data_IF_335874482458
#
_entry.id   IF_335874482458
#
_cell.length_a   1.000
_cell.length_b   1.000
_cell.length_c   1.000
_cell.angle_alpha   90.00
_cell.angle_beta   90.00
_cell.angle_gamma   90.00
#
_symmetry.space_group_name_H-M   'P 1'
#
loop_
_entity.id
_entity.type
_entity.pdbx_description
1 polymer ?
#
# COMPACT_ATOMS: atom_id res chain seq x y z
N UNK A 1 20.70 36.21 -7.55
CA UNK A 1 20.38 37.08 -6.54
C UNK A 1 18.80 35.85 -6.42
N UNK A 2 19.91 34.78 -5.46
CA UNK A 2 19.54 34.43 -4.05
C UNK A 2 18.01 34.87 -3.52
N UNK A 3 17.41 33.62 -2.85
CA UNK A 3 16.68 33.52 -1.55
C UNK A 3 15.29 32.41 -1.53
N UNK A 4 16.36 31.08 -1.47
CA UNK A 4 16.04 30.35 -0.36
C UNK A 4 14.50 30.57 0.13
N UNK A 5 13.26 29.61 -0.15
CA UNK A 5 12.22 29.00 0.49
C UNK A 5 12.73 28.01 1.43
N UNK A 6 12.41 28.37 2.79
CA UNK A 6 12.53 27.14 3.65
C UNK A 6 11.56 26.10 3.75
N UNK A 7 11.80 24.61 3.21
CA UNK A 7 11.13 23.67 4.06
C UNK A 7 10.97 23.36 5.53
N UNK A 8 9.56 24.24 5.60
CA UNK A 8 9.49 23.66 7.15
C UNK A 8 8.82 22.59 7.35
N UNK A 9 9.93 21.31 7.74
CA UNK A 9 9.25 19.53 8.16
C UNK A 9 8.34 20.33 9.38
N UNK A 10 7.22 20.06 9.26
CA UNK A 10 6.36 19.64 10.18
C UNK A 10 6.93 18.55 11.28
N UNK A 11 7.11 18.21 12.40
CA UNK A 11 7.23 16.71 12.69
C UNK A 11 5.89 16.74 13.12
N UNK A 12 5.10 15.25 12.68
CA UNK A 12 4.18 15.05 14.09
C UNK A 12 4.39 14.80 15.22
N UNK A 13 3.72 15.38 16.24
CA UNK A 13 3.93 15.01 17.81
C UNK A 13 3.33 14.01 18.26
N UNK A 14 4.28 12.54 18.24
CA UNK A 14 3.91 10.93 18.41
C UNK A 14 3.03 11.89 20.27
N UNK A 15 2.45 12.04 20.32
CA UNK A 15 1.45 11.70 21.52
C UNK A 15 1.12 10.65 22.08
N UNK A 16 2.42 10.13 22.74
CA UNK A 16 1.84 8.54 23.08
C UNK A 16 1.26 8.80 24.23
N UNK A 17 -0.14 7.96 23.96
CA UNK A 17 -1.22 7.65 24.88
C UNK A 17 -0.29 6.59 25.70
N UNK A 18 -0.17 6.97 27.30
CA UNK A 18 -0.05 5.52 27.44
C UNK A 18 -1.36 4.94 27.82
N UNK A 19 -2.20 4.06 27.01
CA UNK A 19 -2.62 2.90 27.54
C UNK A 19 -2.01 1.97 28.25
N UNK A 20 -2.57 2.13 29.58
CA UNK A 20 -1.53 1.15 30.49
C UNK A 20 -2.88 -0.13 29.96
N UNK A 21 -2.32 -0.97 29.02
CA UNK A 21 -2.51 -2.45 28.68
C UNK A 21 -2.25 -2.94 30.08
N UNK A 22 -2.93 -3.63 30.92
CA UNK A 22 -2.65 -4.45 32.10
C UNK A 22 -2.87 -5.78 31.13
N UNK A 23 -1.35 -6.01 30.72
CA UNK A 23 -0.99 -7.36 30.66
C UNK A 23 -1.85 -8.42 31.34
N UNK A 24 -2.32 -9.58 31.05
CA UNK A 24 -2.84 -10.45 31.48
C UNK A 24 -1.87 -10.96 32.75
N UNK A 25 -1.68 -11.37 33.66
CA UNK A 25 -0.73 -11.93 34.51
C UNK A 25 -0.51 -13.61 33.84
N UNK A 26 0.75 -13.81 32.92
CA UNK A 26 0.44 -14.62 32.15
C UNK A 26 1.11 -15.27 34.13
N UNK A 27 -0.06 -16.30 34.23
CA UNK A 27 0.45 -17.24 35.26
C UNK A 27 1.50 -18.23 34.90
N UNK A 28 2.59 -18.46 35.10
CA UNK A 28 3.77 -19.01 35.07
C UNK A 28 3.17 -20.20 36.01
N UNK A 29 3.33 -21.11 34.94
CA UNK A 29 2.70 -23.05 35.58
C UNK A 29 4.02 -22.79 36.46
N UNK A 30 3.22 -23.48 37.66
CA UNK A 30 3.81 -23.92 38.55
C UNK A 30 5.20 -24.41 38.11
N UNK A 31 6.13 -23.86 38.68
CA UNK A 31 7.41 -24.92 38.63
C UNK A 31 7.30 -26.36 39.40
N UNK A 32 6.83 -27.13 38.81
CA UNK A 32 6.72 -28.27 39.62
C UNK A 32 7.97 -28.94 40.34
N UNK A 33 7.76 -28.51 41.83
CA UNK A 33 8.62 -29.28 43.00
C UNK A 33 9.30 -30.71 42.34
N UNK A 34 10.31 -30.84 41.60
CA UNK A 34 10.54 -32.33 41.59
C UNK A 34 10.59 -33.02 43.13
N UNK A 35 9.59 -33.34 43.76
CA UNK A 35 9.60 -34.10 44.92
C UNK A 35 9.99 -35.53 44.36
N UNK A 36 11.22 -35.55 44.88
CA UNK A 36 12.43 -36.46 45.48
C UNK A 36 12.06 -37.44 46.27
N UNK A 37 11.12 -38.41 45.20
CA UNK A 37 10.29 -39.66 45.62
C UNK A 37 11.66 -40.16 46.20
N UNK A 38 12.16 -40.25 47.60
CA UNK A 38 12.79 -41.03 48.23
C UNK A 38 12.14 -42.70 48.06
N UNK A 39 12.61 -43.23 46.89
CA UNK A 39 12.09 -44.64 46.83
C UNK A 39 13.01 -45.00 47.94
N UNK A 40 12.06 -45.63 49.12
CA UNK A 40 12.47 -46.32 49.83
C UNK A 40 12.72 -47.52 49.48
N UNK A 41 13.78 -48.30 48.36
CA UNK A 41 13.77 -49.62 48.67
C UNK A 41 13.75 -50.17 50.01
N UNK A 42 12.45 -51.11 50.30
CA UNK A 42 12.39 -52.35 51.11
C UNK A 42 13.19 -53.09 50.63
N UNK A 43 14.39 -53.28 50.70
CA UNK A 43 14.95 -54.67 50.46
C UNK A 43 14.11 -56.00 50.83
N UNK A 44 13.16 -56.47 50.71
CA UNK A 44 12.65 -57.59 50.86
C UNK A 44 13.35 -58.74 51.09
N UNK A 45 14.46 -59.44 51.82
CA UNK A 45 14.88 -60.23 52.45
C UNK A 45 14.36 -61.25 51.97
N UNK A 46 13.64 -61.88 50.92
CA UNK A 46 12.90 -63.58 50.81
C UNK A 46 14.10 -64.53 51.46
N UNK A 47 13.85 -64.85 52.46
CA UNK A 47 14.69 -66.15 53.00
C UNK A 47 14.00 -67.30 52.19
N UNK A 48 14.85 -67.03 51.02
CA UNK A 48 14.39 -68.58 50.40
C UNK A 48 14.87 -69.79 51.25
N UNK A 49 13.95 -70.98 51.37
CA UNK A 49 14.05 -72.21 52.13
C UNK A 49 15.01 -72.73 51.92
N UNK A 50 16.26 -72.86 52.94
CA UNK A 50 17.17 -73.75 53.01
C UNK A 50 16.40 -75.50 52.85
N UNK A 51 16.07 -75.96 51.58
CA UNK A 51 15.70 -77.53 51.31
C UNK A 51 16.82 -78.13 51.78
N UNK A 52 17.35 -78.67 52.78
CA UNK A 52 18.93 -79.66 52.79
C UNK A 52 18.13 -80.91 52.92
N UNK A 53 18.50 -81.27 51.06
CA UNK A 53 18.11 -82.95 51.02
C UNK A 53 19.42 -83.23 50.91
N UNK A 54 19.55 -83.94 52.34
CA UNK A 54 20.64 -84.96 52.45
C UNK A 54 20.42 -86.09 51.32
N UNK A 55 20.97 -85.92 49.79
CA UNK A 55 21.18 -87.16 49.28
C UNK A 55 22.18 -88.06 49.51
N UNK A 56 21.56 -89.21 49.84
CA UNK A 56 22.54 -90.45 50.48
C UNK A 56 22.74 -90.52 49.10
N UNK A 57 24.96 -90.83 49.24
CA UNK A 57 25.50 -90.79 48.10
C UNK A 57 25.91 -92.50 48.27
N UNK A 58 25.11 -93.15 48.93
CA UNK A 58 25.12 -94.48 48.55
C UNK A 58 24.72 -95.96 47.72
N UNK A 59 24.31 -94.86 46.91
CA UNK A 59 23.59 -95.70 45.31
C UNK A 59 24.33 -95.05 44.15
N UNK A 60 25.79 -94.59 43.95
CA UNK A 60 26.66 -93.93 43.33
C UNK A 60 27.20 -95.36 42.44
N UNK A 61 27.83 -96.30 42.84
CA UNK A 61 28.41 -97.58 41.75
C UNK A 61 27.22 -97.90 40.72
N UNK A 62 26.25 -98.87 41.76
CA UNK A 62 25.23 -99.46 41.09
C UNK A 62 24.47 -98.51 40.37
N UNK A 63 24.92 -97.45 40.22
CA UNK A 63 23.71 -96.33 39.42
C UNK A 63 24.91 -95.75 38.20
N UNK A 64 26.13 -96.14 38.03
CA UNK A 64 26.72 -95.79 37.44
C UNK A 64 26.47 -96.79 36.26
N UNK A 65 26.84 -97.63 36.87
CA UNK A 65 26.81 -99.61 36.15
C UNK A 65 25.67 -99.51 35.57
N UNK A 66 24.54 -99.41 35.79
CA UNK A 66 23.05 -99.27 35.34
C UNK A 66 22.53 -98.29 34.03
N UNK A 67 23.54 -97.24 34.31
CA UNK A 67 23.40 -96.13 33.30
C UNK A 67 24.39 -96.44 32.23
N UNK A 68 25.55 -96.87 32.35
CA UNK A 68 26.23 -97.12 31.50
C UNK A 68 25.18 -98.91 30.98
N UNK A 69 25.34 -99.47 31.30
CA UNK A 69 24.19 -100.90 30.42
C UNK A 69 23.09 -100.04 29.54
N UNK A 70 21.83 -99.26 30.46
CA UNK A 70 20.87 -98.92 29.95
C UNK A 70 21.58 -98.06 28.42
N UNK A 71 22.66 -96.94 28.75
CA UNK A 71 23.06 -96.38 27.43
C UNK A 71 23.79 -97.52 26.43
N UNK A 72 24.33 -98.44 26.65
CA UNK A 72 24.52 -99.35 25.94
C UNK A 72 24.03 -100.05 25.07
N UNK A 73 22.61 -99.89 25.87
CA UNK A 73 21.28 -100.76 25.09
C UNK A 73 20.45 -99.68 24.21
N UNK A 74 20.55 -98.58 24.33
CA UNK A 74 20.12 -97.64 24.22
C UNK A 74 20.46 -96.74 22.84
N UNK A 75 21.92 -97.67 22.76
CA UNK A 75 23.08 -97.02 21.42
C UNK A 75 22.59 -98.02 20.40
N UNK A 76 22.73 -99.30 21.19
CA UNK A 76 22.64 -100.37 20.00
C UNK A 76 21.27 -100.32 19.27
N UNK A 77 20.06 -99.75 20.53
CA UNK A 77 18.83 -99.84 19.52
C UNK A 77 18.75 -98.80 18.70
N UNK A 78 19.23 -97.85 18.96
CA UNK A 78 19.36 -96.45 17.53
C UNK A 78 20.16 -96.86 16.42
N UNK A 79 21.73 -97.50 17.10
CA UNK A 79 22.05 -98.00 15.48
C UNK A 79 21.59 -98.89 15.13
N UNK A 80 20.50 -100.11 15.44
CA UNK A 80 20.03 -101.13 14.90
C UNK A 80 18.84 -100.38 14.18
N UNK A 81 18.20 -99.20 14.83
CA UNK A 81 16.82 -98.19 13.93
C UNK A 81 17.63 -97.80 12.89
N UNK A 82 18.84 -96.76 13.20
CA UNK A 82 18.98 -96.45 11.84
C UNK A 82 19.74 -97.26 10.81
N UNK A 83 20.30 -98.12 11.18
CA UNK A 83 20.79 -99.24 9.71
C UNK A 83 19.34 -99.95 9.18
N UNK A 84 18.03 -99.95 9.82
CA UNK A 84 17.19 -100.71 9.25
C UNK A 84 16.42 -99.42 8.32
N UNK A 85 16.44 -98.52 8.68
CA UNK A 85 16.24 -96.76 7.94
C UNK A 85 16.47 -96.81 6.66
N UNK A 86 17.71 -97.61 6.44
CA UNK A 86 18.49 -97.84 4.79
C UNK A 86 18.26 -98.76 4.12
N UNK A 87 17.48 -99.82 4.88
CA UNK A 87 16.99 -100.92 4.06
C UNK A 87 15.94 -100.75 2.89
N UNK A 88 16.23 -100.69 2.02
CA UNK A 88 15.82 -100.79 0.56
C UNK A 88 15.92 -102.20 -0.27
N UNK A 89 14.77 -102.71 -0.58
CA UNK A 89 15.15 -103.66 -1.56
C UNK A 89 16.06 -103.76 -3.00
N UNK A 90 16.56 -101.69 -2.88
CA UNK A 90 17.94 -102.18 -3.77
C UNK A 90 19.10 -102.53 -3.83
N UNK A 91 18.72 -102.70 -2.03
CA UNK A 91 20.23 -103.70 -1.81
C UNK A 91 20.34 -104.53 -2.37
N UNK A 92 19.28 -105.30 -2.18
CA UNK A 92 19.69 -106.73 -2.87
C UNK A 92 20.01 -106.89 -4.53
N UNK A 93 20.20 -106.10 -5.42
CA UNK A 93 20.38 -105.76 -6.95
C UNK A 93 21.97 -105.24 -6.65
N UNK A 94 22.50 -104.79 -5.43
CA UNK A 94 23.96 -104.70 -5.33
C UNK A 94 24.80 -105.90 -5.14
N UNK A 95 25.72 -105.90 -6.27
CA UNK A 95 26.58 -107.12 -6.08
C UNK A 95 27.61 -106.74 -4.95
N UNK A 96 27.50 -107.39 -3.56
CA UNK A 96 28.06 -107.10 -2.40
C UNK A 96 27.96 -108.76 -1.98
N UNK A 97 29.58 -108.85 -1.31
CA UNK A 97 29.87 -110.01 -0.88
C UNK A 97 29.09 -110.06 0.71
N UNK A 98 27.86 -110.39 0.85
CA UNK A 98 27.27 -110.69 1.64
C UNK A 98 27.25 -112.05 1.97
N UNK A 99 27.13 -112.71 3.20
CA UNK A 99 26.91 -113.89 3.32
C UNK A 99 25.54 -114.69 3.11
N UNK A 100 25.85 -116.13 2.69
CA UNK A 100 24.54 -116.61 2.02
C UNK A 100 23.53 -116.61 3.43
N UNK A 101 23.53 -116.20 4.56
CA UNK A 101 22.69 -115.80 5.63
C UNK A 101 22.23 -114.83 5.64
N UNK A 102 22.80 -113.32 5.73
CA UNK A 102 22.37 -112.05 5.57
C UNK A 102 21.71 -111.73 4.31
N UNK A 103 22.13 -112.45 3.14
CA UNK A 103 21.23 -112.47 2.01
C UNK A 103 19.85 -112.95 1.74
N UNK A 104 19.84 -114.37 2.51
CA UNK A 104 18.66 -114.77 2.64
C UNK A 104 17.73 -114.26 3.42
N UNK A 105 18.53 -113.67 4.64
CA UNK A 105 17.62 -112.95 6.19
C UNK A 105 16.86 -111.85 5.34
N UNK A 106 17.65 -111.08 4.50
CA UNK A 106 17.03 -109.65 3.61
C UNK A 106 16.01 -110.13 2.67
N UNK A 107 16.54 -111.19 2.10
CA UNK A 107 15.35 -111.62 1.03
C UNK A 107 14.02 -111.56 1.92
N UNK A 108 13.83 -113.21 2.74
CA UNK A 108 12.78 -113.54 3.22
C UNK A 108 11.99 -112.21 4.06
N UNK A 109 12.82 -111.26 4.60
CA UNK A 109 12.38 -109.57 5.05
C UNK A 109 11.88 -108.70 4.43
N UNK A 110 12.36 -108.92 2.89
CA UNK A 110 11.82 -108.14 2.01
C UNK A 110 10.73 -108.64 1.08
N UNK A 111 10.49 -109.89 1.07
CA UNK A 111 9.23 -110.91 0.52
C UNK A 111 8.23 -110.38 1.55
N UNK A 112 8.12 -110.72 3.49
CA UNK A 112 7.48 -110.72 4.09
C UNK A 112 7.00 -109.19 3.97
N UNK A 113 7.75 -108.09 3.96
CA UNK A 113 7.45 -106.62 3.40
C UNK A 113 6.47 -106.47 2.90
N UNK A 114 6.39 -107.06 1.47
CA UNK A 114 5.76 -106.85 0.41
C UNK A 114 4.10 -107.52 0.80
N UNK A 115 4.94 -108.78 1.16
CA UNK A 115 3.64 -109.85 1.23
C UNK A 115 2.52 -109.27 2.71
N UNK A 116 3.00 -108.14 3.69
CA UNK A 116 2.39 -107.32 4.61
C UNK A 116 1.60 -106.33 3.82
N UNK A 117 2.68 -105.76 2.73
CA UNK A 117 1.67 -104.41 2.09
C UNK A 117 0.37 -105.09 0.72
N UNK A 118 0.58 -106.17 0.80
CA UNK A 118 -0.14 -106.39 -0.04
C UNK A 118 -0.94 -106.67 0.78
N UNK A 119 -1.25 -107.98 1.68
CA UNK A 119 -2.02 -107.85 2.80
C UNK A 119 -2.89 -106.66 3.25
N UNK A 120 -2.74 -105.84 3.43
CA UNK A 120 -2.74 -104.39 4.17
C UNK A 120 -3.68 -103.53 3.23
N UNK A 121 -3.08 -103.95 1.38
CA UNK A 121 -3.78 -103.26 0.18
C UNK A 121 -5.36 -104.48 -0.14
N UNK A 122 -5.14 -105.45 0.62
CA UNK A 122 -6.50 -106.45 0.49
C UNK A 122 -7.45 -106.47 1.42
N UNK A 123 -7.12 -105.59 2.18
CA UNK A 123 -8.32 -105.96 3.46
C UNK A 123 -8.15 -107.44 4.15
N UNK A 124 -6.74 -108.30 4.23
CA UNK A 124 -6.56 -109.86 4.79
C UNK A 124 -7.55 -109.73 5.95
N UNK A 125 -7.47 -111.18 6.55
CA UNK A 125 -7.64 -111.08 7.94
C UNK A 125 -6.96 -110.44 9.16
N UNK A 126 -6.80 -109.59 10.13
CA UNK A 126 -6.41 -109.03 10.92
C UNK A 126 -5.77 -110.64 11.51
N UNK A 127 -5.69 -111.71 11.55
CA UNK A 127 -4.55 -112.47 12.08
C UNK A 127 -3.83 -113.33 10.98
N UNK A 128 -3.69 -112.80 9.84
CA UNK A 128 -2.79 -112.48 8.63
C UNK A 128 -1.81 -111.99 8.90
N UNK A 129 -2.25 -110.56 9.01
CA UNK A 129 -1.41 -109.17 9.33
C UNK A 129 -0.83 -109.43 10.42
N UNK A 130 -1.30 -109.81 11.66
CA UNK A 130 -0.65 -109.92 12.82
C UNK A 130 0.41 -111.06 12.69
N UNK A 131 0.61 -112.44 12.00
CA UNK A 131 1.42 -113.16 11.39
C UNK A 131 2.62 -112.11 11.47
N UNK A 132 2.08 -111.74 10.06
CA UNK A 132 3.28 -111.44 9.11
C UNK A 132 3.96 -110.01 10.00
N UNK A 133 3.52 -109.04 10.84
CA UNK A 133 4.00 -108.43 11.62
C UNK A 133 4.71 -109.44 12.38
N UNK A 134 4.48 -110.42 13.17
CA UNK A 134 5.42 -111.03 13.72
C UNK A 134 6.64 -111.61 13.50
N UNK A 135 6.30 -111.97 11.78
CA UNK A 135 7.40 -112.46 11.08
C UNK A 135 8.20 -111.51 10.98
N UNK A 136 8.03 -110.34 10.38
CA UNK A 136 8.70 -108.94 9.97
C UNK A 136 9.63 -108.32 11.10
N UNK A 137 8.52 -108.76 12.24
CA UNK A 137 9.13 -108.18 13.49
C UNK A 137 10.74 -108.88 14.21
N UNK A 138 10.83 -110.71 13.58
CA UNK A 138 11.89 -111.69 13.86
C UNK A 138 12.47 -111.38 12.99
N UNK A 139 12.47 -111.10 11.83
CA UNK A 139 13.43 -110.90 10.29
C UNK A 139 14.00 -109.66 10.43
N UNK A 140 13.49 -108.73 10.56
CA UNK A 140 14.05 -107.09 10.84
C UNK A 140 15.31 -107.14 12.42
N UNK A 141 14.76 -108.17 13.29
CA UNK A 141 15.67 -107.99 14.57
C UNK A 141 17.02 -109.20 14.05
N UNK A 142 16.19 -110.32 13.09
CA UNK A 142 17.70 -110.66 12.42
C UNK A 142 18.57 -110.09 11.56
N UNK A 143 18.01 -109.75 10.81
CA UNK A 143 18.58 -108.82 9.68
C UNK A 143 19.56 -107.54 10.78
N UNK A 144 18.86 -106.76 11.65
CA UNK A 144 19.44 -105.93 12.40
C UNK A 144 20.97 -106.39 13.18
N UNK A 145 20.79 -107.72 13.43
CA UNK A 145 21.95 -108.45 14.11
C UNK A 145 23.12 -108.39 13.16
N UNK A 146 22.56 -109.00 11.77
CA UNK A 146 23.37 -109.35 10.85
C UNK A 146 24.26 -108.02 10.37
N UNK A 147 23.24 -107.29 10.68
CA UNK A 147 23.97 -105.85 9.52
C UNK A 147 24.68 -105.47 11.04
N UNK A 148 24.69 -105.03 11.82
CA UNK A 148 25.38 -104.88 13.17
C UNK A 148 26.87 -105.83 13.32
N UNK A 149 26.78 -107.37 12.96
CA UNK A 149 27.58 -108.12 13.16
C UNK A 149 29.10 -107.70 11.70
N UNK A 150 28.33 -107.05 11.06
CA UNK A 150 28.84 -107.00 9.25
C UNK A 150 29.30 -105.44 9.53
N UNK A 151 28.97 -104.48 10.37
CA UNK A 151 29.61 -103.85 10.88
C UNK A 151 31.00 -103.98 10.87
N UNK A 152 31.08 -105.31 11.97
CA UNK A 152 32.91 -105.24 12.15
C UNK A 152 33.40 -106.34 11.52
N UNK A 153 32.67 -107.08 10.23
CA UNK A 153 33.28 -108.11 9.37
C UNK A 153 33.76 -107.62 8.01
N UNK A 154 32.42 -106.50 7.55
CA UNK A 154 32.45 -105.91 6.27
C UNK A 154 31.96 -104.59 6.69
N UNK A 155 32.80 -103.45 6.81
CA UNK A 155 32.09 -101.82 7.16
C UNK A 155 31.81 -101.23 5.34
N UNK A 156 32.29 -101.97 4.20
CA UNK A 156 31.95 -101.31 3.19
C UNK A 156 30.57 -101.97 2.77
N UNK A 157 30.17 -102.85 3.03
CA UNK A 157 28.37 -103.21 3.11
C UNK A 157 27.75 -102.12 3.64
N UNK A 158 28.12 -101.54 5.23
CA UNK A 158 27.31 -100.77 5.68
C UNK A 158 27.72 -99.33 5.36
N UNK A 159 28.93 -99.01 4.34
CA UNK A 159 28.83 -97.68 3.67
C UNK A 159 28.12 -97.91 2.50
N UNK A 160 28.00 -98.49 1.99
CA UNK A 160 26.67 -99.11 0.43
C UNK A 160 25.69 -98.96 1.20
N UNK A 161 25.08 -99.81 2.19
CA UNK A 161 23.67 -99.88 2.84
C UNK A 161 23.21 -98.25 3.01
N UNK A 162 24.03 -97.11 3.96
CA UNK A 162 23.85 -96.45 4.03
C UNK A 162 23.89 -95.17 2.66
N UNK A 163 24.51 -95.69 1.84
CA UNK A 163 24.23 -94.53 0.63
C UNK A 163 22.89 -94.78 -0.21
N UNK A 164 21.96 -96.23 0.02
CA UNK A 164 21.18 -95.81 -0.74
C UNK A 164 20.25 -94.84 -0.27
N UNK A 165 20.13 -94.41 -0.59
CA UNK A 165 19.23 -92.83 -0.15
C UNK A 165 17.55 -93.07 -0.23
N UNK A 166 16.93 -94.29 0.60
CA UNK A 166 15.23 -94.68 0.04
C UNK A 166 14.58 -93.15 1.36
N UNK A 167 13.43 -92.92 0.27
CA UNK A 167 12.46 -91.97 1.64
C UNK A 167 12.14 -92.21 2.84
N UNK A 168 12.79 -91.55 3.97
CA UNK A 168 12.52 -92.25 5.19
C UNK A 168 11.26 -91.14 5.94
N UNK A 169 10.08 -91.63 6.14
CA UNK A 169 8.98 -91.12 7.02
C UNK A 169 9.26 -90.53 7.89
N UNK A 170 9.00 -89.03 8.09
CA UNK A 170 9.10 -88.14 8.79
C UNK A 170 9.20 -88.75 10.09
N UNK A 171 8.41 -89.15 10.83
CA UNK A 171 8.06 -89.69 12.07
C UNK A 171 9.34 -90.80 12.39
N UNK A 172 9.77 -91.61 11.16
CA UNK A 172 10.92 -92.42 11.88
C UNK A 172 11.88 -91.62 12.33
N UNK A 173 12.07 -90.72 11.53
CA UNK A 173 13.28 -89.77 11.37
C UNK A 173 13.19 -88.80 12.57
N UNK A 174 12.07 -88.01 13.00
CA UNK A 174 11.84 -87.44 14.52
C UNK A 174 12.05 -88.48 15.42
N UNK A 175 11.64 -89.82 15.36
CA UNK A 175 12.44 -90.32 16.63
C UNK A 175 13.47 -91.10 16.64
N UNK A 176 14.57 -90.92 15.34
CA UNK A 176 15.73 -91.39 15.84
C UNK A 176 16.48 -90.13 16.42
N UNK A 177 15.76 -89.26 15.88
CA UNK A 177 16.91 -87.88 16.45
C UNK A 177 16.02 -87.56 18.01
N UNK A 178 15.01 -88.15 18.20
CA UNK A 178 15.07 -87.97 19.68
C UNK A 178 15.79 -88.84 20.71
N UNK A 179 15.71 -89.97 20.18
CA UNK A 179 16.54 -91.51 20.71
C UNK A 179 18.14 -91.18 20.94
N UNK A 180 18.61 -89.96 20.11
CA UNK A 180 19.83 -89.17 19.67
C UNK A 180 19.98 -89.01 20.75
N UNK A 181 19.22 -87.67 20.64
CA UNK A 181 19.37 -86.17 21.67
C UNK A 181 18.74 -86.90 23.68
N UNK A 182 18.28 -87.81 23.65
CA UNK A 182 17.84 -88.95 24.34
C UNK A 182 19.53 -89.08 25.40
N UNK A 183 20.28 -90.02 24.44
CA UNK A 183 21.19 -90.61 24.20
C UNK A 183 22.68 -90.18 25.09
N UNK A 184 22.46 -88.30 24.19
CA UNK A 184 23.35 -87.50 24.32
C UNK A 184 22.73 -86.78 26.00
N UNK A 185 22.06 -86.89 26.31
CA UNK A 185 21.29 -85.97 27.63
C UNK A 185 21.82 -87.07 28.90
N UNK A 186 21.65 -88.17 28.94
CA UNK A 186 21.90 -89.01 29.61
C UNK A 186 23.35 -89.35 29.66
N UNK A 187 24.71 -89.18 28.40
CA UNK A 187 25.77 -89.23 28.34
C UNK A 187 26.37 -87.86 29.16
N UNK A 188 25.64 -86.62 28.92
CA UNK A 188 26.39 -85.39 29.41
C UNK A 188 25.36 -85.37 30.83
N UNK A 189 24.41 -86.12 32.21
CA UNK A 189 24.08 -86.27 33.17
C UNK A 189 25.52 -87.42 33.26
N UNK A 190 25.70 -88.96 32.66
CA UNK A 190 26.75 -89.38 33.45
C UNK A 190 28.35 -88.87 33.95
N UNK A 191 28.72 -87.46 32.71
CA UNK A 191 29.79 -86.74 32.58
C UNK A 191 29.83 -85.64 33.66
N UNK A 192 28.42 -85.12 34.33
CA UNK A 192 28.07 -84.22 35.28
C UNK A 192 28.63 -85.02 36.61
N UNK A 193 29.11 -84.13 37.56
CA UNK A 193 29.45 -85.01 38.97
C UNK A 193 28.32 -83.62 39.75
N UNK A 194 27.69 -84.27 40.94
CA UNK A 194 26.65 -83.70 41.75
C UNK A 194 27.36 -82.15 41.87
N UNK A 195 28.37 -81.81 41.83
CA UNK A 195 28.59 -80.57 42.25
C UNK A 195 28.57 -79.81 41.13
N UNK A 196 29.06 -80.02 39.50
CA UNK A 196 28.75 -79.36 38.67
C UNK A 196 26.70 -79.20 38.17
N UNK A 197 26.24 -80.09 38.59
CA UNK A 197 24.75 -80.01 38.15
C UNK A 197 24.22 -79.16 40.06
N UNK A 198 24.65 -78.92 40.76
CA UNK A 198 24.34 -78.22 41.62
C UNK A 198 24.86 -76.35 41.63
N UNK A 199 26.02 -76.54 41.06
CA UNK A 199 26.19 -74.79 40.50
C UNK A 199 25.58 -74.63 39.21
N UNK A 200 25.37 -75.56 38.30
CA UNK A 200 24.58 -75.60 37.20
C UNK A 200 23.27 -74.89 37.53
N UNK A 201 22.27 -75.54 38.95
CA UNK A 201 21.10 -74.98 39.22
C UNK A 201 21.40 -73.71 39.55
N UNK A 202 22.16 -73.70 40.12
CA UNK A 202 22.68 -72.25 41.16
C UNK A 202 22.60 -70.95 39.70
N UNK A 203 23.47 -71.17 39.28
CA UNK A 203 23.03 -70.49 38.23
C UNK A 203 22.18 -70.00 37.41
N UNK A 204 21.32 -71.29 36.87
CA UNK A 204 19.82 -71.30 36.33
C UNK A 204 18.82 -70.23 37.40
N UNK A 205 19.26 -70.40 38.50
CA UNK A 205 18.27 -69.48 39.67
C UNK A 205 18.69 -68.32 39.36
N UNK A 206 20.04 -68.11 39.53
CA UNK A 206 20.27 -66.60 39.86
C UNK A 206 20.16 -65.81 38.12
N UNK A 207 20.23 -66.67 37.20
CA UNK A 207 19.54 -65.83 35.82
C UNK A 207 17.90 -65.78 35.98
N UNK A 208 16.87 -66.91 36.46
CA UNK A 208 15.73 -66.06 36.60
C UNK A 208 15.40 -65.30 37.61
N UNK A 209 16.14 -65.48 38.83
CA UNK A 209 15.59 -64.23 39.49
C UNK A 209 16.54 -62.50 38.80
N UNK A 210 17.70 -62.52 37.92
CA UNK A 210 17.96 -61.39 37.03
C UNK A 210 16.51 -61.38 36.05
N UNK A 211 16.12 -62.17 35.56
CA UNK A 211 14.60 -62.01 34.46
C UNK A 211 13.37 -61.40 35.48
N UNK A 212 13.71 -62.08 36.31
CA UNK A 212 12.40 -61.08 36.68
C UNK A 212 12.48 -59.71 37.43
N UNK A 213 13.77 -59.55 38.05
CA UNK A 213 14.02 -58.39 37.95
C UNK A 213 13.87 -57.11 36.64
N UNK A 214 14.76 -57.43 35.91
CA UNK A 214 14.52 -56.98 34.36
C UNK A 214 13.14 -56.87 34.10
N UNK A 215 12.51 -57.84 34.50
CA UNK A 215 10.46 -57.70 33.77
C UNK A 215 10.41 -56.74 34.76
N UNK A 216 10.24 -56.89 35.77
CA UNK A 216 10.08 -55.71 36.75
C UNK A 216 10.46 -53.70 36.58
N UNK A 217 11.78 -54.14 36.34
CA UNK A 217 12.52 -52.79 35.62
C UNK A 217 11.79 -52.61 34.44
N UNK A 218 11.57 -53.14 33.39
CA UNK A 218 11.06 -52.95 31.76
C UNK A 218 9.61 -52.61 32.74
N UNK A 219 8.69 -53.76 33.09
CA UNK A 219 7.18 -53.12 33.11
C UNK A 219 6.82 -51.49 34.19
N UNK A 220 7.74 -51.28 35.21
CA UNK A 220 8.07 -49.89 35.26
C UNK A 220 8.47 -49.02 34.66
N UNK A 221 9.27 -49.44 33.60
CA UNK A 221 9.85 -48.07 32.81
C UNK A 221 8.62 -47.84 31.52
N UNK A 222 7.97 -49.23 31.22
CA UNK A 222 6.67 -49.27 30.35
C UNK A 222 5.39 -47.88 30.64
N UNK A 223 5.53 -48.25 32.32
CA UNK A 223 4.43 -47.32 32.71
C UNK A 223 4.87 -45.74 32.91
N UNK A 224 6.01 -45.80 33.41
CA UNK A 224 6.70 -44.42 33.28
C UNK A 224 6.14 -43.61 32.03
N UNK A 225 6.60 -44.49 30.76
CA UNK A 225 6.69 -43.76 29.43
C UNK A 225 5.53 -43.44 28.90
N UNK A 226 4.28 -44.61 29.45
CA UNK A 226 3.00 -44.13 29.20
C UNK A 226 2.37 -42.95 29.79
N UNK A 227 2.76 -42.76 30.98
CA UNK A 227 2.81 -41.49 32.07
C UNK A 227 2.82 -40.74 31.37
N UNK A 228 3.98 -40.32 30.94
CA UNK A 228 4.83 -39.16 30.31
C UNK A 228 3.97 -39.02 28.59
N UNK A 229 3.47 -40.11 28.15
CA UNK A 229 2.61 -39.78 26.63
C UNK A 229 1.49 -39.18 27.25
N UNK A 230 1.22 -39.95 27.89
CA UNK A 230 -0.23 -39.10 28.46
C UNK A 230 -0.51 -37.75 28.74
N UNK A 231 0.58 -37.17 29.87
CA UNK A 231 1.29 -36.05 29.66
C UNK A 231 1.40 -34.90 29.24
N UNK A 232 1.96 -35.85 28.32
CA UNK A 232 2.20 -34.96 26.63
C UNK A 232 1.15 -34.49 25.70
N UNK A 233 0.35 -35.70 26.03
CA UNK A 233 -0.82 -35.80 24.64
C UNK A 233 -1.71 -34.56 25.59
N UNK A 234 -1.95 -34.69 27.15
CA UNK A 234 -2.81 -33.58 27.26
C UNK A 234 -2.19 -32.08 27.33
N UNK A 235 -0.90 -32.14 27.33
CA UNK A 235 0.25 -30.31 26.86
C UNK A 235 -0.22 -30.07 25.64
N UNK A 236 -0.57 -31.16 24.37
CA UNK A 236 -0.39 -30.72 23.34
C UNK A 236 -1.99 -30.15 23.13
N UNK A 237 -3.07 -31.19 23.80
CA UNK A 237 -4.40 -30.87 23.31
C UNK A 237 -4.76 -29.60 24.20
N UNK A 238 -4.27 -29.15 25.17
CA UNK A 238 -4.32 -28.05 25.33
C UNK A 238 -3.80 -26.44 24.96
N UNK A 239 -2.60 -26.78 24.39
CA UNK A 239 -2.09 -25.62 23.63
C UNK A 239 -3.09 -25.73 22.16
N UNK A 240 -3.41 -26.97 21.61
CA UNK A 240 -4.14 -26.93 20.55
C UNK A 240 -5.30 -26.15 20.83
N UNK A 241 -6.26 -26.32 21.76
CA UNK A 241 -7.37 -25.36 22.68
C UNK A 241 -7.07 -24.02 22.20
N UNK A 242 -5.61 -23.92 23.16
CA UNK A 242 -5.43 -22.00 23.09
C UNK A 242 -5.12 -21.58 21.50
N UNK A 243 -4.67 -22.53 20.63
CA UNK A 243 -4.31 -22.26 19.38
C UNK A 243 -5.81 -21.76 18.57
N UNK A 244 -6.77 -22.47 18.92
CA UNK A 244 -7.86 -22.50 18.05
C UNK A 244 -8.86 -21.18 18.42
N UNK A 245 -8.79 -21.25 20.08
CA UNK A 245 -9.00 -19.33 20.59
C UNK A 245 -8.61 -18.40 20.49
N UNK A 246 -7.45 -18.42 19.68
CA UNK A 246 -6.56 -17.35 19.01
C UNK A 246 -7.31 -16.94 17.87
N UNK A 247 -6.97 -18.38 17.19
CA UNK A 247 -7.76 -17.99 15.81
C UNK A 247 -8.93 -17.88 15.79
N UNK A 248 -10.13 -18.08 16.52
CA UNK A 248 -11.47 -17.52 16.62
C UNK A 248 -11.64 -16.13 16.89
N UNK A 249 -10.20 -15.45 17.69
CA UNK A 249 -10.12 -14.34 17.99
C UNK A 249 -9.71 -13.21 17.31
N UNK A 250 -8.29 -13.73 17.00
CA UNK A 250 -7.94 -13.37 15.58
C UNK A 250 -9.03 -13.05 14.29
N UNK A 251 -10.33 -14.37 14.19
CA UNK A 251 -11.08 -13.95 12.91
C UNK A 251 -12.12 -12.88 13.45
N UNK A 252 -12.30 -12.35 14.27
CA UNK A 252 -13.42 -11.67 15.24
C UNK A 252 -12.76 -10.66 15.13
N UNK A 253 -11.47 -9.82 15.52
CA UNK A 253 -11.13 -8.87 14.98
C UNK A 253 -11.01 -8.43 13.80
N UNK A 254 -10.51 -9.48 12.59
CA UNK A 254 -10.35 -9.13 11.67
C UNK A 254 -11.95 -8.46 10.72
N UNK A 255 -12.65 -9.32 11.48
CA UNK A 255 -14.37 -8.78 10.61
C UNK A 255 -14.42 -7.81 11.21
N UNK A 256 -13.98 -7.33 12.61
CA UNK A 256 -14.69 -5.98 12.93
C UNK A 256 -13.72 -4.85 12.59
N UNK A 257 -12.42 -4.73 12.62
CA UNK A 257 -11.52 -4.22 11.76
C UNK A 257 -12.19 -3.59 10.11
N UNK A 258 -12.58 -4.97 9.50
CA UNK A 258 -12.74 -4.89 7.96
C UNK A 258 -14.49 -3.83 8.04
N UNK A 259 -15.01 -4.41 9.11
CA UNK A 259 -16.71 -3.90 9.15
C UNK A 259 -16.66 -2.44 9.82
N UNK A 260 -15.64 -2.10 10.40
CA UNK A 260 -15.19 -0.52 10.78
C UNK A 260 -14.72 0.17 9.75
N UNK A 261 -13.88 -0.84 8.67
CA UNK A 261 -13.03 -0.23 7.81
C UNK A 261 -14.10 0.36 6.56
N UNK A 262 -15.40 -0.40 6.14
CA UNK A 262 -16.23 -0.50 5.43
C UNK A 262 -17.10 0.86 5.74
N UNK A 263 -17.56 0.83 7.20
CA UNK A 263 -18.55 2.20 7.68
C UNK A 263 -17.60 3.22 7.90
N UNK A 264 -16.42 3.34 7.64
CA UNK A 264 -15.47 4.74 7.53
C UNK A 264 -15.78 4.86 6.07
N UNK A 265 -15.14 4.14 5.06
CA UNK A 265 -15.61 4.54 3.84
C UNK A 265 -16.44 4.90 3.30
N UNK A 266 -17.39 4.37 3.30
CA UNK A 266 -19.07 4.99 3.42
C UNK A 266 -18.82 6.06 3.63
N UNK A 267 -18.94 6.27 5.07
CA UNK A 267 -18.68 7.88 5.66
C UNK A 267 -17.88 9.14 5.24
N UNK A 268 -16.91 8.50 4.23
CA UNK A 268 -15.88 9.17 3.87
C UNK A 268 -16.35 9.71 2.29
N UNK A 269 -17.12 8.33 2.05
CA UNK A 269 -17.69 9.01 0.47
C UNK A 269 -18.86 9.41 0.55
N UNK A 270 -19.41 9.56 1.58
CA UNK A 270 -20.82 10.51 1.99
C UNK A 270 -20.74 11.90 2.23
N UNK A 271 -19.68 11.96 3.19
CA UNK A 271 -19.31 13.23 3.20
C UNK A 271 -18.40 14.28 2.21
N UNK A 272 -17.60 13.50 1.85
CA UNK A 272 -17.27 14.00 0.03
C UNK A 272 -17.54 14.18 -0.80
N UNK A 273 -19.02 13.19 -1.04
CA UNK A 273 -20.09 13.69 -1.59
C UNK A 273 -21.09 14.84 -1.22
N UNK A 274 -21.38 14.69 0.03
CA UNK A 274 -21.81 16.62 0.44
C UNK A 274 -20.74 17.76 0.21
N UNK A 275 -19.40 17.35 0.40
CA UNK A 275 -18.58 18.91 0.76
C UNK A 275 -18.51 19.11 -1.08
N UNK A 276 -19.02 18.06 -2.17
CA UNK A 276 -18.89 18.98 -3.50
C UNK A 276 -20.01 19.06 -4.15
N UNK A 277 -21.32 18.45 -3.57
CA UNK A 277 -22.60 19.27 -3.58
C UNK A 277 -22.50 21.07 -3.03
N UNK A 278 -22.21 20.93 -1.90
CA UNK A 278 -21.98 21.90 -0.94
C UNK A 278 -20.95 23.36 -1.84
N UNK A 279 -19.93 22.46 -2.44
CA UNK A 279 -18.81 23.35 -3.26
C UNK A 279 -19.51 23.97 -4.80
N UNK A 280 -20.41 22.96 -5.49
CA UNK A 280 -20.81 23.10 -6.65
C UNK A 280 -22.25 24.31 -6.01
N UNK A 281 -22.48 24.03 -5.82
CA UNK A 281 -23.65 25.50 -4.68
C UNK A 281 -23.36 26.61 -4.72
N UNK A 282 -21.97 26.61 -4.34
CA UNK A 282 -21.32 27.98 -3.78
C UNK A 282 -20.65 28.23 -5.32
N UNK A 283 -20.50 27.78 -6.00
CA UNK A 283 -19.51 27.83 -7.41
C UNK A 283 -20.72 28.38 -8.34
N UNK A 284 -21.68 27.81 -8.30
CA UNK A 284 -23.01 28.41 -8.90
C UNK A 284 -23.09 29.14 -8.53
N UNK A 285 -23.84 29.65 -6.66
CA UNK A 285 -24.39 31.02 -6.30
C UNK A 285 -23.02 31.75 -7.25
N UNK A 286 -21.50 31.96 -6.68
CA UNK A 286 -20.88 32.72 -7.10
C UNK A 286 -20.77 33.41 -8.29
N UNK A 287 -20.89 32.53 -9.05
CA UNK A 287 -20.92 32.30 -10.63
C UNK A 287 -22.10 33.13 -11.46
N UNK A 288 -23.46 32.94 -10.59
CA UNK A 288 -24.30 33.59 -10.93
C UNK A 288 -24.48 35.25 -10.36
N UNK A 289 -24.03 35.34 -9.13
CA UNK A 289 -23.78 36.72 -8.72
C UNK A 289 -22.59 37.63 -10.04
N UNK A 290 -21.54 36.40 -10.09
CA UNK A 290 -20.64 37.74 -10.89
C UNK A 290 -21.61 37.83 -12.52
N UNK A 291 -22.13 36.90 -12.84
CA UNK A 291 -22.88 37.41 -14.07
C UNK A 291 -23.76 38.14 -14.10
N UNK A 292 -24.73 38.48 -13.38
CA UNK A 292 -24.93 39.67 -13.11
C UNK A 292 -24.23 41.15 -12.63
N UNK A 293 -23.04 40.99 -12.32
CA UNK A 293 -22.12 41.86 -11.66
C UNK A 293 -21.68 42.24 -13.14
N UNK A 294 -21.21 41.54 -14.46
CA UNK A 294 -21.03 41.81 -15.56
C UNK A 294 -22.00 42.50 -15.89
N UNK A 295 -23.44 42.22 -15.92
CA UNK A 295 -24.03 42.47 -16.62
C UNK A 295 -24.46 43.82 -16.42
N UNK A 296 -24.60 44.34 -15.10
CA UNK A 296 -25.26 45.62 -14.62
C UNK A 296 -24.03 46.46 -14.77
N UNK A 297 -22.37 46.06 -15.18
CA UNK A 297 -21.32 47.09 -15.45
C UNK A 297 -21.70 47.41 -16.79
N UNK A 298 -22.12 46.41 -17.66
CA UNK A 298 -21.88 46.80 -19.45
C UNK A 298 -23.29 47.33 -19.58
N UNK A 299 -24.33 47.42 -18.73
CA UNK A 299 -25.63 48.33 -18.89
C UNK A 299 -25.31 49.74 -18.62
N UNK A 300 -24.50 49.72 -17.36
CA UNK A 300 -23.59 51.03 -17.21
C UNK A 300 -22.86 51.82 -17.49
N UNK A 301 -22.13 51.12 -18.35
CA UNK A 301 -21.13 51.46 -19.38
C UNK A 301 -21.89 52.04 -20.69
N UNK A 302 -22.89 51.09 -21.07
CA UNK A 302 -23.79 51.98 -22.15
C UNK A 302 -24.71 53.13 -21.80
N UNK A 303 -25.24 53.22 -20.70
CA UNK A 303 -25.99 54.09 -20.36
C UNK A 303 -25.00 55.60 -19.97
N UNK A 304 -23.74 54.92 -19.51
CA UNK A 304 -23.06 56.36 -19.13
C UNK A 304 -22.04 56.72 -20.92
N UNK A 305 -21.80 55.74 -21.41
CA UNK A 305 -21.12 56.15 -22.81
C UNK A 305 -22.26 56.97 -23.69
N UNK A 306 -23.86 56.14 -23.84
CA UNK A 306 -24.84 57.40 -24.45
C UNK A 306 -25.35 58.55 -23.98
N UNK A 307 -24.68 58.61 -22.13
CA UNK A 307 -24.92 60.37 -21.99
C UNK A 307 -24.24 60.93 -22.02
N UNK A 308 -22.82 60.59 -22.18
CA UNK A 308 -21.63 61.20 -22.87
C UNK A 308 -21.65 61.54 -24.19
N UNK A 309 -21.91 60.57 -25.25
CA UNK A 309 -22.37 60.83 -26.68
C UNK A 309 -23.61 61.98 -26.80
N UNK A 310 -24.20 61.71 -25.64
CA UNK A 310 -25.21 63.18 -25.65
C UNK A 310 -24.74 64.49 -25.58
N UNK A 311 -24.44 64.70 -24.70
CA UNK A 311 -23.78 65.59 -24.05
C UNK A 311 -22.76 66.16 -24.54
N UNK A 312 -21.42 65.36 -25.59
CA UNK A 312 -20.89 65.51 -26.95
C UNK A 312 -21.57 66.11 -27.60
N UNK A 313 -22.71 65.68 -28.20
CA UNK A 313 -23.54 66.42 -29.08
C UNK A 313 -24.09 67.82 -29.07
N UNK A 314 -24.90 67.51 -27.57
CA UNK A 314 -24.88 69.21 -26.96
C UNK A 314 -24.11 70.25 -27.42
N UNK A 315 -22.67 69.52 -26.57
CA UNK A 315 -21.32 70.80 -26.87
C UNK A 315 -20.89 71.11 -28.12
N UNK A 316 -21.08 70.33 -29.24
CA UNK A 316 -21.13 70.36 -30.21
C UNK A 316 -21.67 71.20 -31.00
N UNK A 317 -23.25 71.25 -30.78
CA UNK A 317 -24.28 72.18 -31.23
C UNK A 317 -24.13 73.51 -31.17
N UNK A 318 -23.70 73.72 -29.59
CA UNK A 318 -23.01 75.17 -28.59
C UNK A 318 -22.13 75.49 -29.52
N UNK A 319 -21.22 75.16 -29.44
CA UNK A 319 -19.99 75.80 -30.05
C UNK A 319 -20.10 75.83 -31.37
N UNK A 320 -21.07 74.91 -32.66
CA UNK A 320 -21.26 75.44 -33.51
C UNK A 320 -21.99 76.88 -33.65
N UNK A 321 -23.47 77.45 -32.99
CA UNK A 321 -23.93 77.98 -32.39
C UNK A 321 -23.06 78.94 -32.17
N UNK A 322 -22.19 78.92 -31.33
CA UNK A 322 -21.26 80.42 -30.99
C UNK A 322 -20.23 80.43 -32.11
N UNK A 323 -19.74 79.54 -32.80
CA UNK A 323 -19.12 79.63 -33.71
C UNK A 323 -19.21 80.62 -34.97
N UNK A 324 -20.94 80.71 -35.31
CA UNK A 324 -21.50 80.98 -36.24
C UNK A 324 -22.28 82.44 -35.35
N UNK A 325 -22.73 82.44 -34.25
CA UNK A 325 -22.53 83.98 -33.86
C UNK A 325 -21.39 84.84 -33.78
N UNK A 326 -19.85 84.71 -33.29
CA UNK A 326 -18.62 85.07 -33.46
C UNK A 326 -18.27 85.58 -34.96
N UNK A 327 -18.81 84.50 -36.13
CA UNK A 327 -18.63 84.67 -37.42
C UNK A 327 -19.53 86.10 -37.93
N UNK A 328 -20.82 85.92 -37.75
CA UNK A 328 -21.69 87.26 -37.65
C UNK A 328 -21.18 88.13 -36.79
N UNK A 329 -20.93 88.35 -35.60
CA UNK A 329 -20.24 89.26 -35.13
C UNK A 329 -18.90 90.25 -35.53
N UNK A 330 -18.29 89.25 -36.16
CA UNK A 330 -16.92 89.32 -36.63
C UNK A 330 -17.26 90.24 -38.15
N UNK A 331 -18.69 89.46 -38.53
CA UNK A 331 -19.10 90.57 -39.97
C UNK A 331 -19.50 91.91 -39.75
N UNK A 332 -20.40 91.69 -38.82
CA UNK A 332 -21.00 93.23 -38.51
C UNK A 332 -20.36 94.32 -38.11
N UNK A 333 -19.20 93.54 -37.41
CA UNK A 333 -18.13 94.91 -36.68
C UNK A 333 -17.26 95.13 -37.99
N UNK A 334 -17.02 94.43 -39.12
CA UNK A 334 -16.18 95.02 -40.49
C UNK A 334 -17.18 95.34 -40.99
N UNK A 335 -18.24 95.30 -41.04
CA UNK A 335 -19.16 96.13 -42.03
C UNK A 335 -19.33 97.76 -41.18
N UNK A 336 -19.39 97.91 -40.22
CA UNK A 336 -19.50 99.39 -39.48
C UNK A 336 -18.37 99.88 -38.81
N UNK A 337 -17.30 98.88 -39.27
CA UNK A 337 -15.69 99.75 -39.77
C UNK A 337 -15.71 100.36 -40.66
N UNK A 338 -16.00 99.60 -41.98
CA UNK A 338 -16.05 100.19 -42.75
C UNK A 338 -17.39 101.11 -43.38
N UNK A 339 -18.34 101.42 -42.63
CA UNK A 339 -19.29 102.65 -42.46
C UNK A 339 -18.28 103.61 -42.07
N UNK A 340 -17.88 103.13 -40.93
CA UNK A 340 -16.93 104.31 -40.28
C UNK A 340 -15.82 105.48 -40.83
N UNK A 341 -15.09 104.53 -41.50
CA UNK A 341 -13.99 104.43 -42.09
C UNK A 341 -14.95 105.55 -43.64
N UNK A 342 -15.57 105.34 -44.07
CA UNK A 342 -16.14 105.90 -44.90
C UNK A 342 -16.69 107.20 -44.38
N UNK A 343 -17.44 107.57 -43.33
CA UNK A 343 -18.50 108.46 -42.67
C UNK A 343 -16.75 109.79 -42.11
N UNK A 344 -15.47 108.92 -41.88
CA UNK A 344 -14.36 109.60 -41.66
C UNK A 344 -13.80 110.34 -42.81
N UNK A 345 -13.73 109.62 -43.61
CA UNK A 345 -13.35 110.08 -44.95
C UNK A 345 -14.31 111.26 -45.63
N UNK A 346 -15.57 111.40 -45.57
CA UNK A 346 -16.50 112.34 -45.40
C UNK A 346 -15.95 113.50 -44.84
N UNK A 347 -16.11 113.57 -43.60
CA UNK A 347 -15.95 114.40 -42.52
C UNK A 347 -14.77 114.98 -42.58
N UNK A 348 -13.52 114.08 -43.20
CA UNK A 348 -12.50 114.92 -43.17
C UNK A 348 -12.28 115.35 -44.83
N UNK A 349 -12.89 115.21 -45.38
CA UNK A 349 -13.34 115.82 -47.02
C UNK A 349 -14.05 117.30 -46.40
N UNK A 350 -14.85 117.32 -45.78
CA UNK A 350 -16.11 118.43 -45.14
C UNK A 350 -15.14 119.28 -44.71
N UNK A 351 -14.41 118.70 -43.95
CA UNK A 351 -13.63 119.73 -42.94
C UNK A 351 -12.56 120.52 -43.61
N UNK A 352 -11.78 119.50 -44.99
CA UNK A 352 -10.63 120.51 -45.96
C UNK A 352 -11.97 121.18 -46.41
N UNK A 353 -12.92 121.22 -46.77
CA UNK A 353 -13.79 122.35 -47.37
C UNK A 353 -14.28 123.28 -46.47
N UNK A 354 -14.34 123.30 -45.45
CA UNK A 354 -14.82 124.24 -44.30
C UNK A 354 -13.54 125.11 -44.38
N UNK A 355 -11.91 124.37 -43.99
CA UNK A 355 -10.70 125.18 -43.96
C UNK A 355 -10.68 126.08 -45.22
N UNK A 356 -11.10 125.44 -46.74
CA UNK A 356 -11.00 125.78 -47.91
C UNK A 356 -12.11 127.51 -47.61
N UNK A 357 -13.03 127.15 -47.65
CA UNK A 357 -14.38 128.11 -47.25
C UNK A 357 -13.79 129.67 -46.12
N UNK A 358 -13.35 129.06 -45.19
CA UNK A 358 -12.36 129.70 -44.11
C UNK A 358 -11.40 130.99 -44.74
N UNK A 359 -10.47 129.94 -45.41
CA UNK A 359 -9.58 130.74 -45.85
C UNK A 359 -9.95 131.84 -46.78
N UNK A 360 -10.81 131.31 -47.87
CA UNK A 360 -11.83 132.47 -48.81
C UNK A 360 -12.40 133.28 -48.04
N UNK A 361 -13.15 133.42 -47.18
CA UNK A 361 -13.98 134.53 -46.53
C UNK A 361 -12.99 135.33 -45.50
N UNK A 362 -11.68 134.84 -44.97
CA UNK A 362 -10.38 135.54 -44.31
C UNK A 362 -9.54 136.65 -45.36
N UNK A 363 -9.63 135.85 -46.70
CA UNK A 363 -9.27 136.72 -47.75
C UNK A 363 -10.58 138.03 -48.22
N UNK A 364 -11.10 137.50 -48.47
CA UNK A 364 -12.67 138.40 -48.50
C UNK A 364 -12.47 139.47 -47.22
N UNK A 365 -12.37 139.14 -46.06
CA UNK A 365 -12.50 140.19 -45.17
C UNK A 365 -11.25 141.32 -44.78
N UNK A 366 -9.90 140.49 -45.46
CA UNK A 366 -8.84 141.27 -45.99
C UNK A 366 -9.23 142.43 -46.66
N UNK A 367 -9.86 141.84 -47.95
CA UNK A 367 -9.61 142.54 -48.58
C UNK A 367 -10.75 143.57 -48.88
N UNK A 368 -11.83 143.20 -47.61
CA UNK A 368 -12.85 144.14 -47.34
C UNK A 368 -12.10 145.48 -46.59
N UNK A 369 -11.62 145.18 -45.58
CA UNK A 369 -10.72 146.21 -44.81
C UNK A 369 -9.65 147.21 -45.75
N UNK A 370 -8.98 146.01 -46.54
CA UNK A 370 -8.36 147.28 -46.86
C UNK A 370 -8.82 148.08 -48.64
N UNK A 371 -10.12 148.22 -48.72
CA UNK A 371 -11.24 148.86 -49.71
C UNK A 371 -11.52 149.95 -48.73
N UNK A 372 -12.27 149.78 -47.37
CA UNK A 372 -12.47 150.42 -46.23
C UNK A 372 -11.44 151.64 -45.75
N UNK A 373 -10.11 151.38 -45.20
CA UNK A 373 -9.08 151.90 -45.21
C UNK A 373 -8.71 152.96 -46.60
N UNK A 374 -8.80 152.24 -47.92
CA UNK A 374 -8.55 153.57 -48.99
C UNK A 374 -10.06 154.56 -49.71
N UNK A 375 -11.35 154.00 -48.44
CA UNK A 375 -12.61 155.15 -48.35
C UNK A 375 -12.17 156.01 -47.44
N UNK A 376 -11.46 156.16 -46.28
CA UNK A 376 -11.10 156.68 -45.37
C UNK A 376 -10.33 157.86 -45.95
N UNK A 377 -9.21 157.53 -46.49
CA UNK A 377 -8.22 158.47 -46.60
C UNK A 377 -8.70 159.30 -48.15
N UNK A 378 -9.76 158.81 -48.61
CA UNK A 378 -10.60 159.36 -49.70
C UNK A 378 -11.39 160.66 -49.17
N UNK A 379 -12.10 160.09 -48.10
CA UNK A 379 -13.49 160.79 -47.52
C UNK A 379 -12.58 161.77 -46.09
N UNK A 380 -11.33 161.88 -46.38
CA UNK A 380 -10.22 163.40 -45.07
C UNK A 380 -9.83 163.58 -46.36
N UNK A 381 -9.28 163.65 -47.24
CA UNK A 381 -8.97 164.39 -48.55
C UNK A 381 -10.14 165.08 -48.96
N UNK A 382 -11.25 164.49 -48.84
CA UNK A 382 -12.51 165.79 -49.46
C UNK A 382 -12.98 166.68 -48.56
N UNK A 383 -12.84 166.20 -47.08
CA UNK A 383 -13.33 167.19 -45.80
C UNK A 383 -12.08 168.43 -46.11
N UNK A 384 -10.84 167.98 -46.17
CA UNK A 384 -9.63 169.27 -46.20
C UNK A 384 -10.35 169.99 -47.22
N UNK A 385 -10.59 169.55 -48.25
CA UNK A 385 -11.23 170.68 -49.64
C UNK A 385 -12.00 171.16 -49.21
N UNK A 386 -13.43 170.61 -48.82
CA UNK A 386 -14.34 171.55 -47.75
C UNK A 386 -13.92 172.83 -47.05
N UNK A 387 -13.30 172.25 -46.17
CA UNK A 387 -12.63 173.36 -45.08
C UNK A 387 -12.27 174.23 -46.24
N UNK A 388 -11.18 174.41 -47.22
CA UNK A 388 -10.36 175.33 -47.47
C UNK A 388 -11.17 176.42 -48.28
N UNK A 389 -12.56 175.67 -48.71
CA UNK A 389 -13.86 176.32 -49.52
C UNK A 389 -14.30 177.30 -48.67
N UNK A 390 -14.84 176.98 -47.49
CA UNK A 390 -15.32 177.67 -46.76
C UNK A 390 -14.88 178.83 -45.76
N UNK A 391 -13.41 178.87 -46.09
CA UNK A 391 -12.55 179.86 -45.43
C UNK A 391 -12.30 181.05 -46.29
N UNK A 392 -12.54 180.26 -47.77
CA UNK A 392 -12.10 181.32 -48.93
C UNK A 392 -13.49 182.43 -48.92
N UNK A 393 -14.83 181.40 -48.98
CA UNK A 393 -16.43 182.14 -48.72
C UNK A 393 -16.46 183.04 -47.59
N UNK A 394 -16.10 182.82 -46.29
CA UNK A 394 -16.16 183.62 -45.17
C UNK A 394 -15.30 184.99 -45.55
N UNK A 395 -13.95 184.75 -45.92
CA UNK A 395 -13.13 186.15 -46.14
C UNK A 395 -13.63 186.77 -47.24
N UNK A 396 -14.66 186.12 -48.19
CA UNK A 396 -14.83 186.95 -49.49
C UNK A 396 -16.34 187.71 -48.84
N UNK A 397 -17.07 187.63 -47.91
CA UNK A 397 -17.93 188.11 -47.17
C UNK A 397 -18.03 188.59 -46.13
N UNK A 398 -16.80 188.61 -45.42
CA UNK A 398 -16.29 190.06 -44.50
C UNK A 398 -15.58 191.42 -45.53
N UNK A 399 -15.23 190.90 -46.89
CA UNK A 399 -14.89 192.15 -47.94
C UNK A 399 -16.26 192.42 -48.38
N UNK A 400 -17.13 191.76 -48.65
CA UNK A 400 -18.79 192.71 -48.87
C UNK A 400 -19.12 193.40 -47.81
N UNK A 401 -19.31 192.93 -46.81
CA UNK A 401 -19.92 193.93 -45.40
C UNK A 401 -19.49 195.33 -45.31
N UNK A 402 -18.10 195.08 -45.43
CA UNK A 402 -17.03 196.37 -44.97
C UNK A 402 -17.36 197.23 -46.02
N UNK A 403 -17.41 197.09 -47.18
CA UNK A 403 -17.91 198.14 -48.73
C UNK A 403 -19.16 198.37 -48.38
N UNK A 404 -19.80 197.47 -48.16
CA UNK A 404 -21.35 198.32 -47.99
C UNK A 404 -21.45 198.91 -46.69
N UNK A 405 -21.17 199.09 -45.98
CA UNK A 405 -21.08 199.97 -44.45
C UNK A 405 -20.61 201.34 -44.98
N UNK A 406 -19.21 201.34 -45.38
CA UNK A 406 -18.88 202.62 -46.30
C UNK A 406 -19.66 203.20 -47.31
N UNK A 407 -20.07 202.77 -47.97
CA UNK A 407 -21.43 203.58 -49.50
C UNK A 407 -22.74 203.96 -48.21
N UNK A 408 -22.95 203.30 -47.49
CA UNK A 408 -24.06 203.88 -46.56
C UNK A 408 -24.03 205.04 -46.09
N UNK A 409 -22.72 205.69 -45.76
CA UNK A 409 -22.48 206.69 -44.84
C UNK A 409 -22.15 207.90 -45.72
N UNK A 410 -22.38 208.05 -47.09
CA UNK A 410 -22.02 209.29 -47.68
C UNK A 410 -22.90 210.31 -48.90
N UNK A 411 -24.23 209.71 -48.84
CA UNK A 411 -25.40 210.31 -49.59
C UNK A 411 -26.73 210.04 -49.14
N UNK A 412 -27.69 211.46 -48.68
CA UNK A 412 -27.61 212.48 -49.09
C UNK A 412 -29.22 212.89 -48.20
N UNK A 413 -29.57 213.63 -47.30
CA UNK A 413 -29.88 215.43 -47.28
C UNK A 413 -30.50 215.61 -48.96
N UNK A 414 -32.21 215.96 -49.10
CA UNK A 414 -32.11 216.14 -50.29
C UNK A 414 -33.53 215.62 -51.17
N UNK A 415 -34.05 215.89 -52.09
CA UNK A 415 -35.29 216.56 -51.83
C UNK A 415 -36.09 216.69 -53.41
N UNK A 416 -37.42 215.60 -52.90
CA UNK A 416 -38.52 216.10 -54.08
C UNK A 416 -39.00 215.87 -55.36
N UNK A 417 -40.40 215.48 -55.73
CA UNK A 417 -41.19 215.57 -56.28
C UNK A 417 -41.47 214.60 -57.79
N UNK A 418 -43.18 213.73 -57.40
CA UNK A 418 -43.79 213.17 -58.42
C UNK A 418 -43.37 212.28 -59.75
N UNK A 419 -44.02 211.24 -60.35
CA UNK A 419 -45.34 210.47 -59.85
C UNK A 419 -45.83 209.46 -60.83
N UNK A 420 -45.97 208.06 -60.41
CA UNK A 420 -47.06 206.98 -61.21
C UNK A 420 -46.86 206.29 -62.44
N UNK A 421 -47.06 204.74 -62.48
CA UNK A 421 -48.20 204.36 -62.94
C UNK A 421 -48.21 202.74 -63.46
N UNK A 422 -48.16 201.51 -63.05
CA UNK A 422 -48.81 200.64 -64.10
C UNK A 422 -47.84 199.40 -63.36
N UNK A 423 -48.60 198.32 -62.93
CA UNK A 423 -49.51 197.47 -62.72
C UNK A 423 -49.12 196.07 -63.25
N UNK A 424 -48.63 195.04 -63.32
CA UNK A 424 -50.02 193.99 -62.35
C UNK A 424 -49.42 193.12 -61.59
#
# INVERSE_FOLDING_TARGET
VSRRGAAQRRRPGNKRSTIAMSLPRISTPPTGERSEAKIKLESSTVKLPTINRSLSTRSSMDGIVEIEWILSIVREAHEKLALLLHLNPEIMTMNYSMTNESEKALQDFFTDLADLKEAIEEEEDEEEIEDLQEAICLHSKTVSRLLVDAKKTNPHLLKAVRKVKAPVPKATAEFITTMKKLSDLMQHKLKMTGEMESTMHGQLDELVLQEKEDSSKYALLKKKLDDERQEHSQIISGMDYKIDRLRRQMKRIKDDSNKRYEASTKRWALEEKRRQEAFEKQYKEKSDKLAKMKKEFDDKADDNFSKELRLHNIKYKKEAELEAKIKMYDKDVFHLHAEFAELQAKFNDEQDELKELETHFRKKAEHERAVEEERKKHAEARNKYITMKRIQRDAALLLQSLYKAWWVKNKKAAGGKDGKKGKK
#
